data_IF_100911512048
#
_entry.id   IF_100911512048
#
_cell.length_a   1.000
_cell.length_b   1.000
_cell.length_c   1.000
_cell.angle_alpha   90.00
_cell.angle_beta   90.00
_cell.angle_gamma   90.00
#
_symmetry.space_group_name_H-M   'P 1'
#
loop_
_entity.id
_entity.type
_entity.pdbx_description
1 polymer ?
#
# COMPACT_ATOMS: atom_id res chain seq x y z
N UNK A 1 -35.24 -1.22 18.98
CA UNK A 1 -33.75 -0.75 18.34
C UNK A 1 -34.45 0.31 17.12
N UNK A 2 -34.12 1.57 17.11
CA UNK A 2 -34.07 1.93 15.70
C UNK A 2 -33.19 1.65 14.58
N UNK A 3 -33.47 1.46 13.36
CA UNK A 3 -32.98 1.36 12.45
C UNK A 3 -31.55 2.19 11.90
N UNK A 4 -30.49 1.89 11.99
CA UNK A 4 -29.37 2.77 11.36
C UNK A 4 -28.71 2.68 10.00
N UNK A 5 -28.75 3.49 9.53
CA UNK A 5 -27.48 3.61 8.10
C UNK A 5 -26.97 3.59 8.24
N UNK A 6 -26.06 3.63 7.52
CA UNK A 6 -24.59 3.52 7.51
C UNK A 6 -23.81 3.57 6.09
N UNK A 7 -23.32 4.49 5.70
CA UNK A 7 -22.85 4.47 4.42
C UNK A 7 -21.28 4.85 4.18
N UNK A 8 -20.26 4.58 4.57
CA UNK A 8 -19.09 4.32 4.72
C UNK A 8 -18.60 5.46 3.63
N UNK A 9 -19.16 5.42 2.56
CA UNK A 9 -18.44 6.36 1.42
C UNK A 9 -19.45 7.55 1.38
N UNK A 10 -20.75 7.94 2.35
CA UNK A 10 -21.10 9.07 2.00
C UNK A 10 -19.92 10.10 3.27
N UNK A 11 -20.31 11.37 2.30
CA UNK A 11 -19.62 12.50 2.83
C UNK A 11 -19.86 12.95 4.31
N UNK A 12 -21.25 13.10 4.35
CA UNK A 12 -22.16 12.90 5.56
C UNK A 12 -22.23 12.49 6.72
N UNK A 13 -21.36 11.07 6.96
CA UNK A 13 -21.13 9.83 7.72
C UNK A 13 -19.42 10.15 7.80
N UNK A 14 -18.63 10.80 7.44
CA UNK A 14 -17.39 10.81 7.76
C UNK A 14 -16.84 12.68 7.86
N UNK A 15 -15.73 12.65 8.50
CA UNK A 15 -15.42 14.05 8.40
C UNK A 15 -14.19 14.81 7.50
N UNK A 16 -13.37 13.78 7.11
CA UNK A 16 -12.54 13.72 5.99
C UNK A 16 -12.38 12.47 5.51
N UNK A 17 -11.36 11.42 5.47
CA UNK A 17 -10.92 10.36 5.05
C UNK A 17 -12.49 9.24 5.53
N UNK A 18 -12.50 8.51 4.45
CA UNK A 18 -13.31 7.38 5.61
C UNK A 18 -12.56 5.84 6.02
N UNK A 19 -12.09 6.18 6.85
CA UNK A 19 -11.30 5.34 7.55
C UNK A 19 -12.22 4.85 8.68
N UNK A 20 -12.36 3.27 8.90
CA UNK A 20 -13.17 2.87 9.78
C UNK A 20 -12.35 1.82 10.24
N UNK A 21 -12.59 1.16 12.01
CA UNK A 21 -11.33 0.66 12.70
C UNK A 21 -12.95 -0.62 13.43
N UNK A 22 -12.63 -2.07 13.34
CA UNK A 22 -13.75 -2.67 13.39
C UNK A 22 -13.46 -4.01 14.42
N UNK A 23 -13.86 -3.42 15.73
CA UNK A 23 -13.20 -4.71 17.29
C UNK A 23 -14.52 -5.44 17.14
N UNK A 24 -13.76 -7.08 18.15
CA UNK A 24 -14.94 -7.40 18.55
C UNK A 24 -13.89 -8.65 18.38
N UNK A 25 -14.59 -9.84 19.47
CA UNK A 25 -13.86 -11.02 19.90
C UNK A 25 -13.95 -11.85 19.01
N UNK A 26 -13.21 -13.17 18.64
CA UNK A 26 -13.16 -13.75 17.41
C UNK A 26 -14.88 -14.52 17.64
N UNK A 27 -15.51 -14.61 16.66
CA UNK A 27 -16.42 -15.14 16.05
C UNK A 27 -17.73 -14.36 16.30
N UNK A 28 -17.38 -13.16 16.32
CA UNK A 28 -18.76 -11.92 16.80
C UNK A 28 -18.59 -11.88 15.39
N UNK A 29 -18.76 -12.27 13.88
CA UNK A 29 -19.36 -11.90 13.05
C UNK A 29 -17.90 -10.31 12.11
N UNK A 30 -16.91 -10.95 12.42
CA UNK A 30 -16.77 -9.55 12.00
C UNK A 30 -16.14 -9.06 11.12
N UNK A 31 -15.59 -10.16 10.25
CA UNK A 31 -15.54 -10.87 8.51
C UNK A 31 -16.45 -10.90 7.77
N UNK A 32 -17.91 -10.85 8.14
CA UNK A 32 -19.19 -11.41 8.03
C UNK A 32 -20.26 -10.13 7.89
N UNK A 33 -19.59 -9.29 8.71
CA UNK A 33 -20.46 -7.93 8.52
C UNK A 33 -19.41 -6.88 7.94
N UNK A 34 -18.05 -6.77 7.53
CA UNK A 34 -17.34 -6.45 6.01
C UNK A 34 -17.82 -7.03 4.95
N UNK A 35 -17.81 -8.42 4.81
CA UNK A 35 -18.21 -8.41 3.73
C UNK A 35 -19.75 -8.27 3.37
N UNK A 36 -20.26 -8.04 4.01
CA UNK A 36 -21.53 -7.60 3.90
C UNK A 36 -21.80 -6.22 3.32
N UNK A 37 -21.03 -5.37 4.40
CA UNK A 37 -20.90 -4.04 3.69
C UNK A 37 -20.23 -3.89 2.67
N UNK A 38 -19.38 -4.90 1.82
CA UNK A 38 -18.22 -4.61 0.65
C UNK A 38 -19.31 -5.20 -0.27
N UNK A 39 -20.00 -6.04 -0.03
CA UNK A 39 -21.48 -5.83 -0.98
C UNK A 39 -22.30 -5.13 -1.35
N UNK A 40 -22.76 -4.14 -0.53
CA UNK A 40 -23.46 -3.00 -0.48
C UNK A 40 -22.87 -2.26 -1.28
N UNK A 41 -21.96 -1.62 -0.61
CA UNK A 41 -20.47 -0.80 -1.19
C UNK A 41 -20.71 -1.12 -2.77
N UNK A 42 -20.28 -2.47 -3.02
CA UNK A 42 -19.99 -2.80 -4.92
C UNK A 42 -21.15 -2.56 -5.55
N UNK A 43 -22.96 -3.00 -5.05
CA UNK A 43 -23.43 -2.61 -5.63
C UNK A 43 -24.13 -1.54 -5.85
N UNK A 44 -23.70 -0.26 -5.07
CA UNK A 44 -24.00 1.01 -5.22
C UNK A 44 -23.29 1.93 -5.87
N UNK A 45 -21.76 1.98 -5.63
CA UNK A 45 -20.62 2.74 -5.91
C UNK A 45 -19.88 2.16 -6.79
N UNK A 46 -19.60 0.50 -7.22
CA UNK A 46 -18.81 0.30 -8.25
C UNK A 46 -17.39 0.42 -7.99
N UNK A 47 -16.59 0.37 -6.81
CA UNK A 47 -15.38 1.26 -6.65
C UNK A 47 -14.26 0.13 -6.59
N UNK A 48 -12.95 0.58 -7.01
CA UNK A 48 -12.44 -0.37 -6.89
C UNK A 48 -11.82 -0.91 -5.82
N UNK A 49 -11.57 -2.18 -5.37
CA UNK A 49 -11.62 -2.72 -4.45
C UNK A 49 -9.91 -3.10 -3.75
N UNK A 50 -9.45 -3.49 -2.86
CA UNK A 50 -8.06 -4.15 -2.42
C UNK A 50 -8.36 -4.57 -1.48
N UNK A 51 -8.03 -6.13 -1.22
CA UNK A 51 -7.94 -6.48 0.47
C UNK A 51 -6.83 -7.71 0.59
N UNK A 52 -6.37 -6.63 1.56
CA UNK A 52 -5.30 -7.42 2.32
C UNK A 52 -5.88 -8.30 3.32
N UNK A 53 -5.46 -9.64 3.47
CA UNK A 53 -6.03 -10.70 4.67
C UNK A 53 -5.12 -11.78 4.85
N UNK A 54 -5.02 -12.26 6.08
CA UNK A 54 -4.65 -13.00 6.76
C UNK A 54 -5.62 -14.46 6.78
N UNK A 55 -5.33 -15.31 5.73
CA UNK A 55 -6.44 -16.40 5.30
C UNK A 55 -7.94 -16.31 3.84
N UNK A 56 -8.86 -16.87 4.15
CA UNK A 56 -9.22 -16.95 3.11
C UNK A 56 -10.54 -16.41 3.42
N UNK A 57 -11.54 -15.35 3.72
CA UNK A 57 -12.23 -14.55 4.29
C UNK A 57 -12.94 -14.51 3.39
N UNK A 58 -12.45 -13.98 2.51
CA UNK A 58 -12.94 -12.71 1.53
C UNK A 58 -12.75 -13.71 -0.11
N UNK A 59 -12.40 -15.16 -0.06
CA UNK A 59 -12.28 -15.98 -1.28
C UNK A 59 -13.61 -16.10 -1.78
N UNK A 60 -14.71 -16.23 -1.36
CA UNK A 60 -16.15 -16.66 -1.67
C UNK A 60 -16.87 -14.98 -2.15
N UNK A 61 -16.64 -13.87 -1.63
CA UNK A 61 -16.58 -13.04 -2.20
C UNK A 61 -16.12 -12.51 -3.49
N UNK A 62 -14.83 -12.71 -3.29
CA UNK A 62 -14.02 -13.02 -4.91
C UNK A 62 -14.90 -13.95 -5.96
N UNK A 63 -14.91 -14.91 -6.08
CA UNK A 63 -16.08 -15.60 -6.20
C UNK A 63 -17.30 -15.21 -6.76
N UNK A 64 -17.77 -14.66 -6.27
CA UNK A 64 -19.53 -14.03 -6.42
C UNK A 64 -19.27 -13.21 -7.19
N UNK A 65 -17.91 -12.03 -7.20
CA UNK A 65 -18.26 -11.12 -8.17
C UNK A 65 -18.18 -11.15 -8.97
N UNK A 66 -16.59 -12.02 -9.37
CA UNK A 66 -16.64 -12.40 -10.96
C UNK A 66 -17.78 -13.42 -11.17
N UNK A 67 -18.48 -13.78 -10.62
CA UNK A 67 -19.85 -14.84 -11.14
C UNK A 67 -21.14 -13.83 -11.55
N UNK A 68 -20.74 -12.38 -11.22
CA UNK A 68 -21.17 -10.87 -11.40
C UNK A 68 -20.90 -10.09 -12.92
N UNK A 69 -19.59 -10.58 -13.69
CA UNK A 69 -18.63 -10.44 -14.52
C UNK A 69 -18.39 -9.10 -14.04
N UNK A 70 -17.46 -9.00 -12.84
CA UNK A 70 -16.49 -8.33 -12.13
C UNK A 70 -15.05 -8.70 -12.32
N UNK A 71 -14.28 -7.79 -13.06
CA UNK A 71 -12.96 -8.07 -12.86
C UNK A 71 -12.14 -8.74 -11.17
N UNK A 72 -12.18 -9.95 -10.71
CA UNK A 72 -11.40 -10.43 -9.99
C UNK A 72 -9.85 -10.98 -10.04
N UNK A 73 -8.82 -10.22 -9.44
CA UNK A 73 -7.33 -10.66 -9.34
C UNK A 73 -7.20 -11.29 -7.93
N UNK A 74 -6.79 -12.67 -7.81
CA UNK A 74 -6.79 -13.29 -6.48
C UNK A 74 -4.97 -13.65 -6.35
N UNK A 75 -4.52 -12.95 -5.50
CA UNK A 75 -3.13 -13.26 -5.31
C UNK A 75 -2.56 -13.79 -3.89
N UNK A 76 -2.41 -14.95 -4.25
CA UNK A 76 -1.71 -15.89 -2.73
C UNK A 76 -0.23 -15.50 -2.22
N UNK A 77 0.52 -14.82 -1.49
CA UNK A 77 1.80 -14.64 -1.33
C UNK A 77 1.87 -15.45 -0.43
N UNK A 78 2.62 -17.18 -0.42
CA UNK A 78 2.70 -17.78 0.09
C UNK A 78 4.28 -18.54 -0.30
N UNK A 79 4.96 -19.00 0.47
CA UNK A 79 6.27 -19.77 -0.10
C UNK A 79 6.24 -20.28 -1.10
N UNK A 80 7.39 -20.20 -2.29
CA UNK A 80 6.69 -21.52 -3.58
C UNK A 80 5.44 -21.10 -4.16
N UNK A 81 5.15 -19.92 -4.12
CA UNK A 81 3.50 -19.61 -5.05
C UNK A 81 4.03 -19.10 -6.67
N UNK A 82 4.94 -18.90 -6.98
CA UNK A 82 5.84 -18.43 -7.59
C UNK A 82 5.34 -16.51 -8.11
N UNK A 83 4.74 -16.16 -6.76
CA UNK A 83 4.62 -14.99 -6.63
C UNK A 83 5.57 -14.23 -5.83
N UNK A 84 6.20 -13.11 -6.57
CA UNK A 84 6.87 -12.07 -6.06
C UNK A 84 6.62 -10.84 -6.10
N UNK A 85 6.84 -9.99 -5.16
CA UNK A 85 6.94 -8.65 -4.46
C UNK A 85 8.18 -8.12 -5.37
N UNK A 86 8.18 -7.13 -6.21
CA UNK A 86 9.54 -6.71 -6.19
C UNK A 86 9.08 -5.09 -5.37
N UNK A 87 9.48 -4.94 -4.28
CA UNK A 87 9.41 -3.66 -3.42
C UNK A 87 9.89 -2.11 -4.06
N UNK A 88 10.94 -2.40 -5.34
CA UNK A 88 11.89 -1.45 -5.29
C UNK A 88 11.40 -1.08 -6.89
N UNK A 89 10.45 -2.05 -7.20
CA UNK A 89 9.81 -1.79 -9.06
C UNK A 89 9.45 -0.16 -9.45
N UNK A 90 8.76 0.59 -8.17
CA UNK A 90 8.93 1.77 -8.46
C UNK A 90 10.12 3.23 -8.62
N UNK A 91 10.86 2.40 -8.22
CA UNK A 91 12.27 3.23 -8.34
C UNK A 91 12.88 4.04 -9.26
N UNK A 92 12.30 3.55 -10.69
CA UNK A 92 12.64 4.06 -11.84
C UNK A 92 11.94 5.86 -12.01
N UNK A 93 10.68 5.87 -11.01
CA UNK A 93 9.99 6.87 -10.88
C UNK A 93 10.78 8.46 -10.42
N UNK A 94 11.60 7.74 -9.83
CA UNK A 94 12.72 8.87 -8.97
C UNK A 94 13.75 9.68 -10.40
N UNK A 95 13.38 8.68 -10.94
CA UNK A 95 14.69 9.30 -12.47
C UNK A 95 14.02 9.93 -13.01
N UNK A 96 12.78 10.39 -13.43
CA UNK A 96 11.35 10.78 -14.58
C UNK A 96 11.13 12.17 -14.33
N UNK A 97 12.02 13.15 -13.32
CA UNK A 97 11.70 14.77 -12.49
C UNK A 97 10.63 14.43 -11.88
N UNK A 98 10.30 13.23 -10.82
CA UNK A 98 9.47 12.74 -9.59
C UNK A 98 10.28 13.95 -8.81
N UNK A 99 9.49 14.94 -8.74
CA UNK A 99 9.31 15.96 -7.07
C UNK A 99 10.06 15.17 -6.26
N UNK A 100 11.55 15.81 -5.77
CA UNK A 100 11.76 15.14 -4.69
C UNK A 100 10.67 16.04 -3.66
N UNK A 101 9.86 15.65 -2.86
CA UNK A 101 8.88 16.22 -1.88
C UNK A 101 9.90 17.10 -1.10
N UNK A 102 9.55 18.53 -1.65
CA UNK A 102 10.23 19.31 -0.23
C UNK A 102 9.04 19.53 0.72
N UNK A 103 8.93 19.59 1.88
CA UNK A 103 7.79 19.46 2.69
C UNK A 103 7.78 21.18 2.78
N UNK A 104 8.82 22.07 2.55
CA UNK A 104 8.67 23.48 2.86
C UNK A 104 8.05 24.18 1.23
N UNK A 105 7.63 23.11 0.09
CA UNK A 105 7.20 23.71 -0.67
C UNK A 105 5.39 23.11 -1.24
N UNK A 106 5.50 21.80 0.03
CA UNK A 106 3.75 21.68 -0.24
C UNK A 106 2.82 22.75 0.63
N UNK A 107 3.15 23.91 0.67
CA UNK A 107 2.27 24.72 1.80
C UNK A 107 1.29 25.32 0.74
N UNK A 108 1.45 25.53 -0.54
CA UNK A 108 0.69 26.26 -1.91
C UNK A 108 -0.32 25.58 -2.53
N UNK A 109 -0.09 23.59 -2.59
CA UNK A 109 -1.10 22.98 -3.28
C UNK A 109 -3.03 23.50 -2.75
N UNK A 110 -3.87 23.64 -3.43
CA UNK A 110 -4.90 23.72 -2.99
C UNK A 110 -5.69 22.19 -3.12
N UNK A 111 -6.76 22.23 -2.05
CA UNK A 111 -7.57 21.07 -1.49
C UNK A 111 -7.76 20.35 -2.69
N UNK A 112 -7.65 20.64 -3.61
CA UNK A 112 -8.12 19.38 -4.43
C UNK A 112 -6.99 19.09 -5.59
N UNK A 113 -5.44 18.89 -5.63
CA UNK A 113 -4.53 18.17 -5.98
C UNK A 113 -4.03 17.16 -5.07
N UNK A 114 -4.40 15.93 -5.57
CA UNK A 114 -3.34 14.92 -5.36
C UNK A 114 -1.88 15.15 -4.67
N UNK A 115 -2.07 14.84 -3.15
CA UNK A 115 -0.36 15.07 -2.99
C UNK A 115 0.51 14.42 -3.80
N UNK A 116 1.74 15.34 -4.10
CA UNK A 116 2.80 14.57 -4.91
C UNK A 116 3.32 13.47 -3.54
N UNK A 117 3.64 12.07 -4.24
CA UNK A 117 3.35 11.05 -3.48
C UNK A 117 5.11 11.14 -3.36
N UNK A 118 5.39 11.12 -2.03
CA UNK A 118 6.83 10.71 -1.64
C UNK A 118 7.48 9.14 -1.93
N UNK A 119 7.75 9.16 -3.13
CA UNK A 119 8.39 7.44 -3.67
C UNK A 119 9.45 7.48 -2.77
N UNK A 120 10.38 8.20 -2.37
CA UNK A 120 11.69 8.18 -2.14
C UNK A 120 11.60 7.80 -0.59
N UNK A 121 10.66 8.88 0.32
CA UNK A 121 9.85 8.26 1.51
C UNK A 121 9.41 6.82 2.04
N UNK A 122 9.20 6.56 1.06
CA UNK A 122 8.22 4.99 0.92
C UNK A 122 9.21 3.85 0.51
N UNK A 123 10.13 3.87 -0.59
CA UNK A 123 10.88 3.12 -0.81
C UNK A 123 12.08 2.97 0.46
N UNK A 124 12.35 4.20 1.49
CA UNK A 124 13.27 4.25 2.59
C UNK A 124 12.44 3.62 3.52
N UNK A 125 11.01 3.40 3.56
CA UNK A 125 10.99 3.01 5.03
C UNK A 125 10.63 1.26 4.41
N UNK A 126 10.31 1.26 3.23
CA UNK A 126 10.16 -0.58 2.98
C UNK A 126 12.02 -0.84 3.05
N UNK A 127 13.10 -0.39 2.49
CA UNK A 127 14.34 -0.44 2.89
C UNK A 127 14.56 -0.91 4.48
N UNK A 128 14.28 0.19 4.95
CA UNK A 128 14.51 -0.22 6.81
C UNK A 128 13.97 -0.95 7.27
N UNK A 129 12.42 -1.36 6.45
CA UNK A 129 11.88 -2.98 7.08
C UNK A 129 12.55 -3.65 6.97
N UNK A 130 12.91 -3.87 5.85
CA UNK A 130 13.94 -5.22 5.19
C UNK A 130 15.60 -5.04 6.27
N UNK A 131 15.92 -4.04 6.05
CA UNK A 131 17.26 -4.44 7.08
C UNK A 131 17.01 -4.43 8.76
N UNK A 132 15.95 -3.88 9.57
CA UNK A 132 15.56 -4.00 10.46
C UNK A 132 14.68 -5.26 10.96
N UNK A 133 14.45 -5.75 10.01
CA UNK A 133 13.01 -6.63 10.33
C UNK A 133 11.52 -6.59 11.06
N UNK A 134 11.66 -4.86 11.36
CA UNK A 134 10.85 -4.00 11.61
C UNK A 134 10.79 -3.97 12.92
N UNK A 135 12.07 -4.63 13.73
CA UNK A 135 11.89 -4.12 15.24
C UNK A 135 12.14 -2.68 15.06
N UNK A 136 11.73 -2.14 16.47
CA UNK A 136 12.05 -1.37 17.20
C UNK A 136 12.84 -0.49 17.63
N UNK A 137 14.02 -1.58 18.39
CA UNK A 137 15.16 -1.57 18.87
C UNK A 137 16.05 -1.31 17.41
N UNK A 138 16.16 -1.91 16.79
CA UNK A 138 16.96 -1.85 15.71
C UNK A 138 16.91 -0.68 14.69
N UNK A 139 15.46 -0.46 14.46
CA UNK A 139 15.09 0.92 14.09
C UNK A 139 15.66 2.25 14.61
N UNK A 140 15.74 2.01 16.09
CA UNK A 140 16.52 2.97 16.74
C UNK A 140 18.19 3.37 16.34
N UNK A 141 18.62 2.07 16.28
CA UNK A 141 20.16 2.24 15.89
C UNK A 141 20.20 3.14 14.77
N UNK A 142 19.46 3.16 13.30
CA UNK A 142 19.47 3.51 12.11
C UNK A 142 19.74 5.25 12.77
N UNK A 143 21.31 5.58 12.23
CA UNK A 143 21.31 6.98 12.24
C UNK A 143 21.31 7.57 10.74
N UNK A 144 21.19 9.22 11.00
CA UNK A 144 21.00 9.88 9.80
C UNK A 144 21.59 9.92 8.65
N UNK A 145 23.04 9.16 8.62
CA UNK A 145 23.95 8.71 7.69
C UNK A 145 23.74 7.85 7.08
N UNK A 146 23.17 6.15 7.93
CA UNK A 146 22.79 5.30 7.29
C UNK A 146 21.71 5.35 6.48
N UNK A 147 20.61 6.44 6.70
CA UNK A 147 19.13 6.82 5.65
C UNK A 147 19.74 7.14 4.71
N UNK A 148 20.90 8.31 4.81
CA UNK A 148 21.23 9.05 3.31
C UNK A 148 22.07 7.89 2.87
N UNK A 149 22.94 7.13 2.92
CA UNK A 149 23.55 5.64 2.41
C UNK A 149 21.96 5.28 1.38
N UNK A 150 20.98 4.46 1.98
CA UNK A 150 19.88 3.72 2.00
C UNK A 150 19.49 4.42 0.50
N UNK A 151 19.04 6.21 0.52
CA UNK A 151 19.04 6.57 -0.03
C UNK A 151 19.71 6.98 -1.55
N UNK A 152 21.09 6.90 -1.44
CA UNK A 152 21.82 6.74 -2.54
C UNK A 152 21.68 4.97 -3.10
N UNK A 153 21.34 4.70 -2.29
CA UNK A 153 21.84 3.02 -3.10
C UNK A 153 20.32 2.86 -4.07
N UNK A 154 19.46 2.81 -3.36
CA UNK A 154 18.36 3.23 -3.92
C UNK A 154 18.42 4.07 -5.58
N UNK A 155 18.46 5.34 -5.45
CA UNK A 155 19.01 6.02 -6.90
C UNK A 155 19.87 4.93 -7.79
N UNK A 156 21.32 4.81 -7.29
CA UNK A 156 22.08 3.98 -7.93
C UNK A 156 21.85 3.07 -8.84
N UNK A 157 20.43 1.63 -7.85
CA UNK A 157 20.14 0.68 -8.20
C UNK A 157 19.18 1.28 -9.31
N UNK A 158 18.39 2.03 -9.01
CA UNK A 158 17.57 2.77 -10.46
C UNK A 158 17.86 3.22 -11.68
N UNK A 159 19.14 3.92 -11.28
CA UNK A 159 19.88 4.30 -12.59
C UNK A 159 20.68 2.95 -13.61
N UNK A 160 21.10 2.03 -12.65
CA UNK A 160 21.56 0.44 -12.91
C UNK A 160 20.53 -0.17 -13.65
N UNK A 161 19.18 -0.33 -12.95
CA UNK A 161 18.02 -0.98 -13.96
C UNK A 161 17.64 -0.30 -14.80
N UNK A 162 17.18 1.01 -15.09
CA UNK A 162 16.86 1.57 -15.96
C UNK A 162 18.33 1.47 -17.11
N UNK A 163 19.41 1.78 -17.17
CA UNK A 163 20.19 1.47 -17.94
C UNK A 163 20.18 0.09 -19.06
N UNK A 164 19.90 -0.99 -17.75
CA UNK A 164 19.34 -2.48 -18.27
C UNK A 164 18.25 -2.68 -19.02
N UNK A 165 17.13 -1.76 -18.64
CA UNK A 165 15.96 -1.36 -19.52
C UNK A 165 14.89 -2.64 -18.37
N UNK A 166 15.07 -2.10 -17.31
CA UNK A 166 14.32 -3.47 -16.54
C UNK A 166 13.72 -2.94 -15.26
N UNK A 167 13.07 -3.33 -14.47
CA UNK A 167 12.66 -2.95 -13.60
C UNK A 167 13.62 -3.11 -11.95
N UNK A 168 13.70 -2.35 -10.72
CA UNK A 168 14.81 -2.28 -10.03
C UNK A 168 14.57 -3.42 -9.35
N UNK A 169 15.21 -4.15 -8.93
CA UNK A 169 15.13 -5.43 -8.10
C UNK A 169 16.00 -5.11 -6.62
N UNK A 170 15.35 -5.80 -5.27
CA UNK A 170 16.04 -5.63 -3.99
C UNK A 170 17.40 -5.80 -4.42
N UNK A 171 17.65 -6.53 -4.96
CA UNK A 171 19.51 -6.98 -5.44
C UNK A 171 20.27 -6.03 -5.79
N UNK A 172 19.87 -5.64 -6.78
CA UNK A 172 20.41 -4.32 -6.89
C UNK A 172 20.60 -3.00 -6.34
N UNK A 173 19.60 -2.71 -5.08
CA UNK A 173 20.14 -2.14 -3.98
C UNK A 173 20.89 -2.46 -3.20
N UNK A 174 21.16 -4.06 -2.92
CA UNK A 174 21.83 -5.02 -1.29
C UNK A 174 23.34 -4.17 -2.39
N UNK A 175 23.41 -4.23 -4.02
CA UNK A 175 24.68 -4.65 -4.46
C UNK A 175 25.26 -2.91 -4.23
N UNK A 176 24.21 -1.92 -4.19
CA UNK A 176 24.49 -0.49 -4.51
C UNK A 176 24.50 -0.27 -3.18
N UNK A 177 24.11 -0.67 -2.20
CA UNK A 177 24.84 -0.29 -0.58
C UNK A 177 26.32 -1.08 0.02
#
# INVERSE_FOLDING_TARGET
>A
GEPMFFDPLNPADRQKNAHMLILGPTGAGKSASVISMLAHVMAMHRPRLFIIEAGNSFGLLGQWFASLGLSVNQVSLKPGSGVALSPFADAHRLLQGGVLFDPLTAVEAGDDEEEPRDIMGELEIVALLMITGGEEREAREIRRADRSMIRRAILAAAERAQAADRPTLTEDVREAF
#
